data_IF_179026421145
#
_entry.id   IF_179026421145
#
_cell.length_a   1.000
_cell.length_b   1.000
_cell.length_c   1.000
_cell.angle_alpha   90.00
_cell.angle_beta   90.00
_cell.angle_gamma   90.00
#
_symmetry.space_group_name_H-M   'P 1'
#
loop_
_entity.id
_entity.type
_entity.pdbx_description
1 polymer ?
#
# COMPACT_ATOMS: atom_id res chain seq x y z
N UNK A 1 6.04 -3.29 -5.68
CA UNK A 1 6.81 -2.83 -6.68
C UNK A 1 7.40 -4.30 -7.02
N UNK A 2 7.66 -5.05 -7.93
CA UNK A 2 8.49 -6.44 -8.26
C UNK A 2 9.27 -6.06 -9.35
N UNK A 3 10.58 -6.38 -8.86
CA UNK A 3 11.73 -6.78 -10.11
C UNK A 3 11.74 -8.08 -10.39
N UNK A 4 11.74 -8.44 -11.38
CA UNK A 4 11.71 -9.87 -12.03
C UNK A 4 13.30 -9.64 -12.77
N UNK A 5 13.80 -11.04 -12.02
CA UNK A 5 15.45 -11.72 -12.82
C UNK A 5 15.11 -13.20 -12.90
N UNK A 6 16.08 -13.50 -13.48
CA UNK A 6 16.35 -14.69 -13.89
C UNK A 6 16.96 -14.98 -15.36
N UNK A 7 16.84 -16.53 -16.17
CA UNK A 7 16.87 -16.76 -17.64
C UNK A 7 15.56 -17.69 -17.61
N UNK A 8 14.86 -17.38 -18.21
CA UNK A 8 13.66 -17.67 -18.87
C UNK A 8 13.14 -16.95 -20.51
N UNK A 9 12.21 -17.65 -20.86
CA UNK A 9 11.41 -16.67 -22.20
C UNK A 9 9.92 -16.44 -21.20
N UNK A 10 10.11 -15.12 -21.31
CA UNK A 10 8.57 -14.32 -20.83
C UNK A 10 7.81 -14.28 -21.81
N UNK A 11 7.83 -14.68 -22.99
CA UNK A 11 6.51 -14.97 -23.68
C UNK A 11 6.11 -16.37 -24.25
N UNK A 12 6.89 -17.49 -23.56
CA UNK A 12 6.85 -18.64 -23.19
C UNK A 12 6.03 -19.27 -21.60
N UNK A 13 6.40 -18.30 -20.58
CA UNK A 13 6.29 -18.64 -19.59
C UNK A 13 6.61 -17.63 -18.25
N UNK A 14 6.19 -17.80 -17.32
CA UNK A 14 6.55 -16.63 -16.13
C UNK A 14 5.49 -15.47 -15.99
N UNK A 15 4.98 -15.57 -17.21
CA UNK A 15 3.85 -13.90 -17.32
C UNK A 15 3.12 -13.79 -15.49
N UNK A 16 2.94 -12.33 -16.06
CA UNK A 16 2.06 -12.27 -14.55
C UNK A 16 0.65 -12.43 -14.70
N UNK A 17 -0.16 -13.25 -14.11
CA UNK A 17 -1.66 -12.90 -14.52
C UNK A 17 -2.22 -12.08 -13.71
N UNK A 18 -3.07 -11.07 -13.41
CA UNK A 18 -4.03 -10.03 -12.46
C UNK A 18 -5.26 -10.44 -12.74
N UNK A 19 -6.03 -11.02 -12.34
CA UNK A 19 -7.09 -12.21 -11.85
C UNK A 19 -8.31 -11.02 -12.44
N UNK A 20 -8.71 -9.95 -11.08
CA UNK A 20 -9.34 -8.82 -11.18
C UNK A 20 -9.49 -7.91 -12.88
N UNK A 21 -7.95 -7.93 -12.80
CA UNK A 21 -8.16 -6.86 -14.28
C UNK A 21 -8.41 -7.76 -15.79
N UNK A 22 -8.31 -9.30 -15.40
CA UNK A 22 -8.29 -10.07 -16.63
C UNK A 22 -6.92 -9.45 -17.62
N UNK A 23 -5.89 -9.34 -16.97
CA UNK A 23 -5.08 -9.21 -17.78
C UNK A 23 -3.48 -10.22 -17.49
N UNK A 24 -2.47 -10.48 -18.65
CA UNK A 24 -1.69 -11.08 -18.50
C UNK A 24 -0.54 -10.42 -19.10
N UNK A 25 0.61 -10.20 -18.25
CA UNK A 25 1.81 -9.29 -18.17
C UNK A 25 3.00 -10.20 -18.69
N UNK A 26 3.34 -9.94 -19.75
CA UNK A 26 4.59 -10.45 -19.81
C UNK A 26 5.62 -9.49 -19.19
N UNK A 27 6.76 -10.25 -18.53
CA UNK A 27 7.61 -9.36 -18.02
C UNK A 27 8.96 -9.93 -17.84
N UNK A 28 9.83 -9.01 -18.96
CA UNK A 28 11.13 -9.98 -19.02
C UNK A 28 12.19 -9.99 -17.88
N UNK A 29 13.39 -10.83 -17.24
CA UNK A 29 14.22 -10.19 -16.70
C UNK A 29 14.78 -9.17 -16.84
N UNK A 30 14.98 -8.41 -15.81
CA UNK A 30 14.88 -6.72 -15.58
C UNK A 30 13.74 -5.94 -15.97
N UNK A 31 12.59 -6.25 -16.18
CA UNK A 31 11.38 -4.94 -15.76
C UNK A 31 11.33 -4.81 -14.58
N UNK A 32 10.62 -3.67 -14.21
CA UNK A 32 10.40 -3.33 -13.04
C UNK A 32 8.82 -3.02 -13.08
N UNK A 33 7.40 -3.11 -12.39
CA UNK A 33 6.16 -3.42 -12.02
C UNK A 33 6.12 -2.62 -10.91
N UNK A 34 4.89 -1.73 -10.97
CA UNK A 34 4.05 -1.31 -9.99
C UNK A 34 2.96 -1.12 -10.15
N UNK A 35 2.04 -2.41 -8.89
CA UNK A 35 0.76 -2.00 -8.80
C UNK A 35 0.37 -2.25 -7.59
N UNK A 36 -0.99 -2.31 -7.16
CA UNK A 36 -1.33 -2.47 -5.74
C UNK A 36 -2.24 -4.10 -5.67
N UNK A 37 -0.71 -5.04 -5.32
CA UNK A 37 -0.99 -6.07 -5.13
C UNK A 37 -1.55 -6.84 -3.96
N UNK A 38 -1.70 -6.11 -3.09
CA UNK A 38 -2.77 -6.09 -1.67
C UNK A 38 -4.10 -5.92 -2.16
N UNK A 39 -4.78 -5.64 -3.25
CA UNK A 39 -6.23 -5.35 -3.79
C UNK A 39 -6.65 -6.30 -4.93
N UNK A 40 -5.18 -6.84 -5.48
CA UNK A 40 -5.41 -8.10 -6.90
C UNK A 40 -5.03 -9.50 -6.41
N UNK A 41 -5.61 -9.81 -6.54
CA UNK A 41 -5.16 -11.72 -6.89
C UNK A 41 -4.42 -11.93 -8.00
N UNK A 42 -3.35 -12.32 -7.66
CA UNK A 42 -2.36 -12.76 -8.94
C UNK A 42 -1.30 -13.78 -8.46
N UNK A 43 -1.01 -14.34 -10.01
CA UNK A 43 -0.04 -15.51 -9.85
C UNK A 43 1.05 -15.45 -10.84
N UNK A 44 2.26 -16.43 -10.82
CA UNK A 44 2.77 -16.23 -12.21
C UNK A 44 2.52 -17.69 -12.98
N UNK A 45 2.83 -17.63 -14.45
CA UNK A 45 2.46 -18.63 -14.92
C UNK A 45 4.05 -19.71 -14.93
N UNK A 46 3.70 -21.16 -15.19
CA UNK A 46 4.80 -21.92 -15.02
C UNK A 46 5.91 -21.32 -16.21
N UNK A 47 7.23 -21.91 -15.39
CA UNK A 47 8.50 -22.19 -16.88
C UNK A 47 8.62 -23.31 -17.28
N UNK A 48 9.78 -23.33 -18.47
CA UNK A 48 9.96 -24.75 -18.68
C UNK A 48 11.52 -25.20 -17.26
N UNK A 49 11.51 -26.77 -17.60
CA UNK A 49 12.01 -27.22 -16.23
C UNK A 49 13.96 -26.83 -16.17
N UNK A 50 14.62 -26.29 -17.33
CA UNK A 50 15.36 -25.76 -17.75
C UNK A 50 15.79 -24.62 -17.24
N UNK A 51 14.90 -23.45 -17.35
CA UNK A 51 14.62 -22.12 -16.83
C UNK A 51 14.80 -21.90 -15.42
N UNK A 52 15.29 -20.63 -14.96
CA UNK A 52 15.37 -20.02 -13.79
C UNK A 52 14.12 -18.49 -13.72
N UNK A 53 13.50 -19.09 -13.03
CA UNK A 53 12.50 -17.02 -12.49
C UNK A 53 12.68 -16.96 -11.18
N UNK A 54 13.21 -15.35 -10.75
CA UNK A 54 13.46 -14.81 -9.41
C UNK A 54 12.82 -13.75 -9.14
N UNK A 55 11.97 -12.93 -8.16
CA UNK A 55 11.59 -11.99 -8.32
C UNK A 55 11.91 -11.47 -7.01
N UNK A 56 11.90 -9.94 -6.53
CA UNK A 56 12.34 -9.03 -5.80
C UNK A 56 11.19 -8.51 -5.49
N UNK A 57 10.46 -8.62 -4.05
CA UNK A 57 9.21 -7.60 -4.30
C UNK A 57 9.47 -6.71 -2.79
N UNK A 58 9.28 -5.54 -3.48
CA UNK A 58 9.09 -4.07 -2.68
C UNK A 58 7.89 -3.48 -1.93
N UNK A 59 7.14 -3.66 -0.92
CA UNK A 59 5.76 -3.35 -0.58
C UNK A 59 6.21 -2.68 1.07
N UNK A 60 5.22 -1.64 1.16
CA UNK A 60 4.81 -0.90 2.19
C UNK A 60 3.80 -1.01 2.76
N UNK A 61 3.86 -1.31 4.44
CA UNK A 61 2.44 -1.73 4.93
C UNK A 61 1.66 -0.26 5.05
N UNK A 62 0.67 -0.68 4.69
CA UNK A 62 -0.53 0.57 5.03
C UNK A 62 -0.86 1.00 6.41
N UNK A 63 -0.47 0.15 7.25
CA UNK A 63 -0.53 1.13 8.39
C UNK A 63 0.46 1.61 8.58
N UNK A 64 1.89 1.58 8.30
CA UNK A 64 2.89 2.74 8.77
C UNK A 64 2.51 4.27 8.62
N UNK A 65 1.59 4.42 7.13
CA UNK A 65 1.06 5.78 7.17
C UNK A 65 0.20 5.99 7.95
N UNK A 66 -0.70 5.10 8.35
CA UNK A 66 -1.51 5.41 9.57
C UNK A 66 -0.99 5.83 10.90
N UNK A 67 -0.21 5.30 11.27
CA UNK A 67 0.89 5.18 12.29
C UNK A 67 1.13 6.25 12.41
N UNK A 68 2.07 7.00 10.90
CA UNK A 68 2.43 8.51 11.13
C UNK A 68 1.80 9.42 11.00
N UNK A 69 0.32 9.45 10.62
CA UNK A 69 -0.70 10.25 10.33
C UNK A 69 -1.32 9.99 12.03
N UNK A 70 -1.34 9.16 13.03
CA UNK A 70 -1.23 8.84 14.35
C UNK A 70 -0.05 9.51 14.66
N UNK A 71 0.53 10.29 14.58
CA UNK A 71 1.83 11.05 14.95
C UNK A 71 2.60 9.93 15.99
N UNK A 72 2.73 8.66 15.25
CA UNK A 72 3.36 7.49 15.86
C UNK A 72 3.01 6.98 17.19
N UNK A 73 1.58 7.48 17.61
CA UNK A 73 1.04 6.45 18.56
C UNK A 73 -0.04 5.74 18.15
N UNK A 74 0.16 4.23 19.09
CA UNK A 74 -1.39 3.49 18.62
C UNK A 74 -2.73 4.13 18.82
N UNK A 75 -3.75 3.75 18.25
CA UNK A 75 -5.10 4.44 18.80
C UNK A 75 -5.15 4.13 20.29
N UNK A 76 -4.93 2.90 20.45
CA UNK A 76 -5.28 2.44 22.24
C UNK A 76 -4.14 3.95 23.00
N UNK A 77 -3.11 4.12 22.78
CA UNK A 77 -2.35 4.88 23.46
C UNK A 77 -3.13 6.29 23.83
N UNK A 78 -3.59 6.55 22.53
CA UNK A 78 -4.08 8.01 22.14
C UNK A 78 -5.49 8.30 23.06
N UNK A 79 -6.61 7.00 23.28
CA UNK A 79 -8.01 6.33 23.59
C UNK A 79 -7.42 6.58 24.93
N UNK A 80 -6.25 6.23 25.77
CA UNK A 80 -5.77 6.21 26.93
C UNK A 80 -5.47 7.69 27.81
N UNK A 81 -4.99 8.86 26.51
CA UNK A 81 -4.56 10.17 26.56
C UNK A 81 -5.81 10.92 26.56
N UNK A 82 -6.32 10.68 25.83
CA UNK A 82 -8.11 11.16 25.73
C UNK A 82 -8.83 11.00 27.02
N UNK A 83 -8.56 9.48 27.24
CA UNK A 83 -9.43 9.48 29.03
C UNK A 83 -8.87 10.50 29.74
N UNK A 84 -7.56 10.35 30.03
CA UNK A 84 -6.81 10.67 30.98
C UNK A 84 -6.99 12.60 30.60
N UNK A 85 -6.74 13.37 29.73
CA UNK A 85 -6.98 14.76 29.47
C UNK A 85 -8.10 15.25 29.70
N UNK A 86 -9.46 14.15 29.56
CA UNK A 86 -11.05 14.22 30.16
C UNK A 86 -10.64 14.45 31.48
N UNK A 87 -10.47 13.71 32.01
CA UNK A 87 -10.24 13.72 33.71
C UNK A 87 -9.74 15.03 34.19
N UNK A 88 -7.98 15.64 33.47
CA UNK A 88 -7.76 16.55 33.96
C UNK A 88 -8.33 17.99 33.84
N UNK A 89 -8.89 17.58 32.66
CA UNK A 89 -10.17 19.42 32.32
C UNK A 89 -11.24 19.31 33.64
N UNK A 90 -11.74 18.24 33.77
CA UNK A 90 -12.83 18.05 34.62
C UNK A 90 -12.39 18.73 36.27
N UNK A 91 -10.69 18.15 36.48
CA UNK A 91 -10.08 18.82 37.73
C UNK A 91 -9.68 20.07 37.47
N UNK A 92 -9.67 20.72 36.59
CA UNK A 92 -9.08 22.51 36.01
C UNK A 92 -7.72 22.48 35.99
N UNK A 93 -7.13 21.04 35.40
CA UNK A 93 -5.57 20.97 35.38
C UNK A 93 -5.31 20.49 33.33
N UNK A 94 -6.34 20.39 32.87
CA UNK A 94 -5.83 19.99 31.46
C UNK A 94 -6.52 20.94 30.27
N UNK A 95 -6.07 20.34 29.53
CA UNK A 95 -5.68 21.56 28.13
C UNK A 95 -6.82 21.41 26.94
N UNK A 96 -7.75 21.97 26.67
CA UNK A 96 -9.34 21.96 25.53
C UNK A 96 -8.32 21.52 23.99
N UNK A 97 -7.36 22.47 24.17
CA UNK A 97 -6.23 22.34 22.75
C UNK A 97 -6.44 20.89 22.41
N UNK A 98 -5.41 20.18 23.35
CA UNK A 98 -4.76 19.31 23.25
C UNK A 98 -5.68 18.16 23.17
N UNK A 99 -6.76 17.43 24.11
CA UNK A 99 -7.77 17.46 23.74
C UNK A 99 -8.37 17.27 22.41
N UNK A 100 -8.89 18.46 21.87
CA UNK A 100 -9.05 18.28 20.03
C UNK A 100 -7.87 17.95 19.34
N UNK A 101 -6.39 17.87 19.34
CA UNK A 101 -5.64 17.72 19.07
C UNK A 101 -5.74 15.58 18.85
N UNK A 102 -5.98 15.85 20.14
CA UNK A 102 -5.88 14.00 20.16
C UNK A 102 -7.11 13.45 19.89
N UNK A 103 -7.98 13.32 19.49
CA UNK A 103 -9.42 13.22 19.05
C UNK A 103 -8.99 13.57 17.35
N UNK A 104 -8.61 14.36 16.76
CA UNK A 104 -8.29 14.68 15.53
C UNK A 104 -7.23 13.33 14.91
N UNK A 105 -6.26 13.11 16.02
CA UNK A 105 -5.15 11.23 15.63
C UNK A 105 -6.16 10.20 15.43
N UNK A 106 -7.30 10.26 16.49
CA UNK A 106 -8.33 8.72 16.33
C UNK A 106 -9.41 8.79 15.16
N UNK A 107 -9.60 9.89 14.55
CA UNK A 107 -10.67 10.11 13.58
C UNK A 107 -9.61 9.92 12.78
N UNK A 108 -10.06 8.86 11.46
CA UNK A 108 -9.20 8.50 10.48
C UNK A 108 -9.40 9.79 9.55
N UNK A 109 -8.01 10.53 9.29
CA UNK A 109 -8.60 12.26 8.58
C UNK A 109 -8.12 12.57 7.65
N UNK A 110 -9.24 12.87 6.79
CA UNK A 110 -9.66 13.40 5.47
C UNK A 110 -8.36 13.19 4.42
N UNK A 111 -7.14 13.27 5.30
CA UNK A 111 -5.35 13.26 4.75
C UNK A 111 -5.50 11.81 4.14
N UNK A 112 -5.93 10.76 4.86
CA UNK A 112 -5.38 9.91 4.60
C UNK A 112 -6.42 9.39 3.61
N UNK A 113 -7.67 9.60 3.26
CA UNK A 113 -8.34 9.33 1.66
C UNK A 113 -7.54 10.57 0.60
N UNK A 114 -7.47 11.67 0.96
CA UNK A 114 -6.78 12.34 0.15
C UNK A 114 -5.03 11.69 -0.72
N UNK A 115 -4.62 11.28 0.44
CA UNK A 115 -3.24 10.38 0.49
C UNK A 115 -3.41 9.57 -0.52
N UNK A 116 -4.68 8.43 -0.28
CA UNK A 116 -4.79 7.28 -0.96
C UNK A 116 -5.33 7.44 -2.59
N UNK A 117 -6.14 8.89 -2.55
CA UNK A 117 -6.82 9.18 -3.88
C UNK A 117 -5.50 9.69 -4.87
N UNK A 118 -4.65 10.39 -4.57
CA UNK A 118 -2.83 10.41 -4.71
C UNK A 118 -2.37 9.45 -5.17
N UNK A 119 -2.05 8.99 -4.17
CA UNK A 119 -1.58 7.25 -4.80
C UNK A 119 -1.93 6.32 -5.91
N UNK A 120 -3.45 6.50 -5.78
CA UNK A 120 -4.02 5.95 -7.27
C UNK A 120 -3.84 6.47 -8.38
N UNK A 121 -3.34 7.74 -8.64
CA UNK A 121 -3.40 8.68 -9.98
C UNK A 121 -2.16 8.30 -9.84
N UNK A 122 -0.93 7.85 -9.67
CA UNK A 122 0.27 7.43 -10.32
C UNK A 122 0.66 6.52 -10.65
N UNK A 123 -0.24 5.39 -10.83
CA UNK A 123 -0.58 4.28 -11.52
C UNK A 123 -1.36 4.69 -13.01
N UNK A 124 -0.77 3.96 -14.26
CA UNK A 124 -1.55 3.72 -15.36
C UNK A 124 -2.50 3.17 -15.53
N UNK A 125 -3.38 3.52 -16.01
CA UNK A 125 -4.44 2.87 -16.61
C UNK A 125 -4.54 1.88 -17.62
N UNK A 126 -5.26 0.67 -17.54
CA UNK A 126 -5.31 -0.67 -18.08
C UNK A 126 -5.42 0.08 -19.84
N UNK A 127 -6.25 1.18 -19.77
CA UNK A 127 -5.94 1.73 -21.25
C UNK A 127 -4.90 2.27 -21.75
N UNK A 128 -4.31 3.41 -20.96
CA UNK A 128 -2.91 3.47 -21.06
C UNK A 128 -1.85 2.48 -21.46
N UNK A 129 -2.24 1.60 -20.74
CA UNK A 129 -1.18 0.44 -21.12
C UNK A 129 -1.18 -0.28 -22.29
N UNK A 130 -2.62 -0.50 -22.59
CA UNK A 130 -3.09 -0.81 -24.26
C UNK A 130 -2.47 -0.01 -25.62
N UNK A 131 -1.89 1.36 -25.02
CA UNK A 131 -1.97 1.86 -25.90
C UNK A 131 -0.24 2.17 -26.34
N UNK A 132 0.48 1.57 -25.45
CA UNK A 132 2.34 1.85 -25.27
C UNK A 132 2.92 0.30 -25.92
N UNK A 133 1.86 -0.49 -25.88
CA UNK A 133 1.93 -1.58 -27.00
C UNK A 133 2.18 -1.34 -28.09
#
# INVERSE_FOLDING_TARGET
MLIILGMFDHTQGGQLVLHELKVVIELAPGDVIFFPSALITHQNLPILPHEFHYSITGYTAGNLFQLRDQRFHSKAQVRRLIKQEVEAIRKGKGNQHYLEELKLIVDSPKDGMKRWGGGWKLFSTIEQLRRSQ
#
